data_IF_529561934290
#
_entry.id   IF_529561934290
#
_cell.length_a   1.000
_cell.length_b   1.000
_cell.length_c   1.000
_cell.angle_alpha   90.00
_cell.angle_beta   90.00
_cell.angle_gamma   90.00
#
_symmetry.space_group_name_H-M   'P 1'
#
loop_
_entity.id
_entity.type
_entity.pdbx_description
1 polymer ?
#
# COMPACT_ATOMS: atom_id res chain seq x y z
N UNK A 1 24.99 -39.28 4.77
CA UNK A 1 24.60 -38.37 6.15
C UNK A 1 23.02 -37.50 6.37
N UNK A 2 22.38 -38.44 6.91
CA UNK A 2 20.54 -37.29 6.95
C UNK A 2 20.78 -35.90 7.89
N UNK A 3 20.76 -34.82 6.66
CA UNK A 3 20.51 -33.27 7.12
C UNK A 3 19.21 -33.53 8.00
N UNK A 4 19.24 -33.25 9.17
CA UNK A 4 18.03 -33.07 10.20
C UNK A 4 17.77 -31.59 10.11
N UNK A 5 16.77 -31.35 9.39
CA UNK A 5 15.85 -29.84 9.24
C UNK A 5 15.82 -29.88 10.75
N UNK A 6 16.51 -28.99 11.73
CA UNK A 6 16.05 -28.69 12.88
C UNK A 6 14.46 -28.18 13.08
N UNK A 7 13.35 -28.48 13.18
CA UNK A 7 12.28 -28.15 13.41
C UNK A 7 11.77 -26.85 14.31
N UNK A 8 12.44 -25.75 14.16
CA UNK A 8 12.19 -24.55 15.22
C UNK A 8 11.62 -23.55 13.85
N UNK A 9 10.54 -23.76 13.12
CA UNK A 9 10.28 -22.59 12.35
C UNK A 9 9.60 -22.10 13.61
N UNK A 10 9.46 -20.76 13.75
CA UNK A 10 8.60 -19.83 14.35
C UNK A 10 7.02 -19.67 13.11
N UNK A 11 5.79 -19.72 14.32
CA UNK A 11 4.48 -19.64 13.36
C UNK A 11 5.32 -18.34 12.59
N UNK A 12 5.42 -17.34 12.88
CA UNK A 12 5.99 -16.07 11.71
C UNK A 12 6.89 -16.84 11.04
N UNK A 13 7.88 -17.82 10.82
CA UNK A 13 8.74 -18.15 9.84
C UNK A 13 7.69 -19.01 9.20
N UNK A 14 6.95 -19.73 9.46
CA UNK A 14 6.10 -20.56 8.38
C UNK A 14 4.64 -20.05 7.71
N UNK A 15 4.48 -18.61 8.52
CA UNK A 15 3.36 -17.55 7.90
C UNK A 15 3.71 -16.74 6.97
N UNK A 16 5.31 -16.27 7.17
CA UNK A 16 6.27 -15.75 6.11
C UNK A 16 5.94 -16.78 4.83
N UNK A 17 7.01 -17.83 5.09
CA UNK A 17 6.60 -18.78 4.06
C UNK A 17 5.46 -19.00 2.94
N UNK A 18 4.28 -19.14 3.44
CA UNK A 18 2.93 -19.31 3.15
C UNK A 18 2.60 -18.25 2.41
N UNK A 19 2.97 -16.77 3.19
CA UNK A 19 2.31 -15.68 2.10
C UNK A 19 3.52 -15.68 0.83
N UNK A 20 4.82 -15.94 0.77
CA UNK A 20 5.78 -15.96 -0.07
C UNK A 20 5.45 -17.02 -1.31
N UNK A 21 5.09 -18.46 -1.12
CA UNK A 21 4.96 -19.38 -1.24
C UNK A 21 3.09 -18.90 -2.70
N UNK A 22 2.49 -18.27 -1.98
CA UNK A 22 1.00 -17.93 -2.69
C UNK A 22 1.14 -16.88 -2.79
N UNK A 23 1.70 -15.89 -2.76
CA UNK A 23 2.29 -14.59 -3.97
C UNK A 23 1.18 -13.68 -3.56
N UNK A 24 0.80 -13.69 -1.92
CA UNK A 24 -0.40 -12.99 -1.11
C UNK A 24 0.57 -11.65 -1.17
N UNK A 25 1.34 -11.28 -1.15
CA UNK A 25 2.00 -9.71 -0.42
C UNK A 25 1.43 -8.80 -1.94
N UNK A 26 0.97 -8.96 -2.87
CA UNK A 26 0.42 -8.30 -3.48
C UNK A 26 -1.07 -7.57 -3.29
N UNK A 27 -1.72 -8.77 -2.46
CA UNK A 27 -2.78 -8.48 -2.22
C UNK A 27 -2.71 -7.67 -1.07
N UNK A 28 -2.19 -7.77 -0.42
CA UNK A 28 -1.47 -7.41 1.23
C UNK A 28 -1.76 -5.90 1.06
N UNK A 29 -0.50 -5.63 0.18
CA UNK A 29 -0.07 -4.19 -0.66
C UNK A 29 -1.31 -4.06 -0.53
N UNK A 30 -1.90 -4.20 -1.61
CA UNK A 30 -3.57 -3.33 -1.73
C UNK A 30 -4.15 -2.59 -0.67
N UNK A 31 -4.48 -3.76 0.25
CA UNK A 31 -5.60 -3.30 1.57
C UNK A 31 -4.29 -2.16 2.12
N UNK A 32 -2.82 -2.69 2.40
CA UNK A 32 -2.72 -1.61 3.21
C UNK A 32 -2.69 -0.18 2.96
N UNK A 33 -2.23 0.17 1.46
CA UNK A 33 -1.86 1.17 0.70
C UNK A 33 -2.89 1.82 0.85
N UNK A 34 -4.57 1.03 0.63
CA UNK A 34 -6.27 1.41 0.51
C UNK A 34 -6.33 2.08 2.11
N UNK A 35 -5.84 1.48 3.45
CA UNK A 35 -5.91 2.09 4.79
C UNK A 35 -5.30 2.99 4.99
N UNK A 36 -3.73 3.06 4.77
CA UNK A 36 -2.78 4.10 4.95
C UNK A 36 -3.19 5.42 3.85
N UNK A 37 -3.96 5.31 2.90
CA UNK A 37 -4.39 6.45 2.44
C UNK A 37 -5.67 7.23 2.56
N UNK A 38 -6.45 6.12 3.66
CA UNK A 38 -7.61 6.41 4.28
C UNK A 38 -7.10 7.09 5.95
N UNK A 39 -6.49 6.96 6.52
CA UNK A 39 -5.80 7.28 7.89
C UNK A 39 -5.21 8.42 7.67
N UNK A 40 -4.24 8.57 6.62
CA UNK A 40 -3.60 9.61 6.27
C UNK A 40 -4.23 11.14 5.86
N UNK A 41 -5.12 11.43 4.87
CA UNK A 41 -5.79 11.82 3.80
C UNK A 41 -7.19 12.63 4.47
N UNK A 42 -7.04 11.73 5.90
CA UNK A 42 -8.52 12.70 7.05
C UNK A 42 -10.01 12.38 5.82
N UNK A 43 -10.70 12.78 7.01
CA UNK A 43 -12.02 12.90 6.30
C UNK A 43 -12.66 14.01 5.33
N UNK A 44 -11.77 15.08 4.99
CA UNK A 44 -11.80 16.25 3.80
C UNK A 44 -12.03 15.52 2.48
N UNK A 45 -10.31 14.74 2.30
CA UNK A 45 -10.14 14.60 1.09
C UNK A 45 -10.80 12.86 0.74
N UNK A 46 -11.46 11.99 2.16
CA UNK A 46 -12.02 10.82 2.07
C UNK A 46 -13.06 11.19 1.52
N UNK A 47 -13.74 12.35 1.38
CA UNK A 47 -15.13 12.77 1.19
C UNK A 47 -15.02 12.38 -0.50
N UNK A 48 -14.15 13.10 -0.91
CA UNK A 48 -14.22 12.99 -2.42
C UNK A 48 -13.72 12.06 -2.92
N UNK A 49 -13.42 11.01 -2.21
CA UNK A 49 -12.44 10.08 -2.64
C UNK A 49 -13.49 8.93 -2.88
N UNK A 50 -13.36 8.34 -4.56
CA UNK A 50 -14.50 7.65 -4.95
C UNK A 50 -13.79 6.27 -5.31
N UNK A 51 -12.28 6.24 -5.12
CA UNK A 51 -12.12 4.64 -5.12
C UNK A 51 -10.42 5.17 -5.29
N UNK A 52 -9.42 3.81 -4.61
CA UNK A 52 -8.12 3.59 -3.97
C UNK A 52 -7.47 2.53 -4.40
N UNK A 53 -6.72 2.30 -5.30
CA UNK A 53 -6.38 0.82 -6.40
C UNK A 53 -5.03 1.21 -6.09
N UNK A 54 -3.79 -0.21 -5.33
CA UNK A 54 -2.46 -0.53 -6.02
C UNK A 54 -2.32 -1.07 -7.06
N UNK A 55 -1.56 -0.80 -8.42
CA UNK A 55 -1.62 -1.61 -9.44
C UNK A 55 -0.04 -1.56 -9.63
N UNK A 56 0.69 -2.56 -9.60
CA UNK A 56 2.30 -2.86 -9.50
C UNK A 56 2.50 -2.01 -7.89
N UNK A 57 3.95 -0.89 -8.01
CA UNK A 57 4.13 0.40 -7.44
C UNK A 57 3.35 1.52 -7.48
N UNK A 58 1.62 1.47 -8.71
CA UNK A 58 1.43 2.58 -9.11
C UNK A 58 0.16 2.71 -7.75
N UNK A 59 -0.17 4.04 -7.10
CA UNK A 59 -1.52 4.25 -6.61
C UNK A 59 -2.39 5.49 -7.57
N UNK A 60 -3.07 4.39 -7.73
CA UNK A 60 -4.30 5.27 -8.36
C UNK A 60 -5.74 5.92 -7.62
N UNK A 61 -5.75 7.08 -7.58
CA UNK A 61 -6.58 7.97 -7.01
C UNK A 61 -7.57 8.37 -7.71
N UNK A 62 -8.87 8.24 -7.03
CA UNK A 62 -10.05 8.54 -8.08
C UNK A 62 -10.75 9.65 -7.32
N UNK A 63 -10.60 11.10 -7.80
CA UNK A 63 -11.35 11.67 -6.88
C UNK A 63 -12.73 12.74 -8.06
N UNK A 64 -13.83 12.52 -7.12
CA UNK A 64 -14.59 13.44 -7.75
C UNK A 64 -14.51 15.19 -7.55
N UNK A 65 -13.87 15.80 -6.88
CA UNK A 65 -13.37 17.41 -6.95
C UNK A 65 -11.97 17.27 -7.86
N UNK A 66 -12.33 18.29 -8.76
CA UNK A 66 -11.55 18.43 -9.56
C UNK A 66 -10.32 19.29 -9.23
N UNK A 67 -10.90 20.44 -8.53
CA UNK A 67 -10.02 21.16 -7.71
C UNK A 67 -8.79 20.38 -7.04
N UNK A 68 -9.20 19.93 -5.64
CA UNK A 68 -8.88 18.92 -5.02
C UNK A 68 -8.09 17.94 -5.55
N UNK A 69 -8.39 17.67 -6.85
CA UNK A 69 -7.20 16.51 -7.37
C UNK A 69 -5.92 17.34 -7.95
N UNK A 70 -6.20 18.57 -8.01
CA UNK A 70 -5.04 19.48 -8.92
C UNK A 70 -4.10 20.04 -7.85
N UNK A 71 -4.63 20.06 -6.76
CA UNK A 71 -4.23 20.58 -5.39
C UNK A 71 -3.30 19.27 -4.86
N UNK A 72 -3.78 18.38 -4.84
CA UNK A 72 -2.95 16.96 -4.45
C UNK A 72 -1.96 16.78 -5.31
N UNK A 73 -2.09 16.99 -6.37
CA UNK A 73 -1.25 16.59 -7.74
C UNK A 73 0.24 17.59 -7.79
N UNK A 74 -0.37 18.51 -6.81
CA UNK A 74 1.48 19.14 -6.86
C UNK A 74 2.04 18.65 -5.46
N UNK A 75 1.40 17.58 -4.82
CA UNK A 75 1.89 16.91 -3.43
C UNK A 75 1.88 15.58 -3.62
N UNK A 76 2.33 15.12 -5.18
CA UNK A 76 2.68 13.71 -5.43
C UNK A 76 3.36 12.76 -4.92
N UNK A 77 4.94 13.96 -4.97
CA UNK A 77 5.90 13.44 -4.41
C UNK A 77 5.76 12.76 -2.67
N UNK A 78 5.08 14.25 -2.13
CA UNK A 78 5.12 13.99 -0.40
C UNK A 78 3.96 12.94 -0.14
N UNK A 79 2.59 12.96 -0.90
CA UNK A 79 1.92 11.65 -0.88
C UNK A 79 2.38 10.05 -0.22
N UNK A 80 3.27 10.07 -1.75
CA UNK A 80 4.17 8.90 -1.87
C UNK A 80 5.29 8.84 -0.87
N UNK A 81 5.79 9.49 -0.08
CA UNK A 81 6.74 9.96 1.11
C UNK A 81 5.75 9.36 2.60
N UNK A 82 4.54 9.75 2.50
CA UNK A 82 4.19 9.73 4.06
C UNK A 82 3.29 8.05 3.87
N UNK A 83 2.87 7.49 2.62
CA UNK A 83 2.24 6.05 2.70
C UNK A 83 3.40 5.17 2.93
N UNK A 84 4.77 5.17 2.23
CA UNK A 84 5.63 4.66 2.84
C UNK A 84 6.22 4.75 3.88
N UNK A 85 6.10 5.86 4.58
CA UNK A 85 6.53 5.84 5.92
C UNK A 85 5.66 5.21 6.93
N UNK A 86 4.21 5.55 6.95
CA UNK A 86 3.30 4.94 7.53
C UNK A 86 3.37 3.35 7.07
N UNK A 87 3.54 2.51 6.38
CA UNK A 87 3.49 1.24 5.90
C UNK A 87 5.37 1.34 6.40
N UNK A 88 6.30 1.71 6.80
CA UNK A 88 7.44 1.08 6.75
C UNK A 88 8.49 0.53 5.72
N UNK A 89 8.09 0.46 4.59
CA UNK A 89 8.45 -0.16 3.66
C UNK A 89 8.36 0.33 2.45
N UNK A 90 8.87 0.41 1.32
CA UNK A 90 8.90 1.06 -0.08
C UNK A 90 7.56 0.31 -1.05
N UNK A 91 6.70 0.90 -0.68
CA UNK A 91 5.68 -0.33 -1.97
C UNK A 91 5.08 0.54 -3.15
N UNK A 92 4.83 2.60 -2.60
CA UNK A 92 4.21 3.43 -3.55
C UNK A 92 5.70 4.17 -4.20
N UNK A 93 5.74 3.99 -5.71
CA UNK A 93 6.75 5.16 -6.58
C UNK A 93 6.15 5.85 -7.43
N UNK A 94 4.79 6.06 -7.07
CA UNK A 94 4.31 7.07 -8.19
C UNK A 94 2.72 6.60 -7.62
N UNK A 95 2.05 8.28 -7.99
CA UNK A 95 0.10 8.57 -7.60
C UNK A 95 -0.14 9.16 -8.95
N UNK A 96 -1.21 8.42 -9.41
CA UNK A 96 -2.30 8.90 -10.25
C UNK A 96 -3.36 9.62 -9.99
N UNK A 97 -3.84 10.82 -10.24
CA UNK A 97 -5.16 11.30 -9.20
C UNK A 97 -5.69 11.48 -10.79
N UNK A 98 -6.84 11.29 -10.71
CA UNK A 98 -8.31 11.09 -11.92
C UNK A 98 -9.56 11.49 -11.28
#
# INVERSE_FOLDING_TARGET
MAKRLNNQSTVGDVLKQIIQVNKLQPGIDRIDVKDAWKNLMGNGVNHYTKNVVLKGSTLYVELSSAVLREELSHGKSKIVAMINEELQRDVVKDVVLR
#
